data_IF_358792674453
#
_entry.id   IF_358792674453
#
_cell.length_a   1.000
_cell.length_b   1.000
_cell.length_c   1.000
_cell.angle_alpha   90.00
_cell.angle_beta   90.00
_cell.angle_gamma   90.00
#
_symmetry.space_group_name_H-M   'P 1'
#
loop_
_entity.id
_entity.type
_entity.pdbx_description
1 polymer ?
#
# COMPACT_ATOMS: atom_id res chain seq x y z
N UNK A 1 11.88 -8.56 0.72
CA UNK A 1 12.59 -7.51 0.23
C UNK A 1 13.79 -7.07 1.59
N UNK A 2 13.53 -7.51 2.89
CA UNK A 2 14.78 -7.08 3.49
C UNK A 2 15.87 -8.07 3.70
N UNK A 3 15.92 -8.51 3.47
CA UNK A 3 17.10 -9.86 3.65
C UNK A 3 18.43 -10.73 2.57
N UNK A 4 17.94 -9.80 1.39
CA UNK A 4 18.79 -10.41 0.29
C UNK A 4 18.48 -11.56 -0.37
N UNK A 5 17.38 -12.24 0.32
CA UNK A 5 17.08 -13.47 -0.51
C UNK A 5 16.20 -13.49 -1.86
N UNK A 6 16.10 -12.36 -2.33
CA UNK A 6 15.08 -12.13 -3.49
C UNK A 6 15.40 -13.38 -4.68
N UNK A 7 16.27 -13.20 -4.95
CA UNK A 7 16.89 -14.22 -6.20
C UNK A 7 17.26 -15.67 -5.99
N UNK A 8 17.63 -15.85 -4.57
CA UNK A 8 17.47 -17.21 -4.00
C UNK A 8 16.10 -18.25 -3.38
N UNK A 9 15.56 -17.40 -3.30
CA UNK A 9 14.11 -18.08 -2.78
C UNK A 9 13.26 -18.13 -4.51
N UNK A 10 13.59 -17.16 -5.25
CA UNK A 10 13.06 -17.47 -6.62
C UNK A 10 12.46 -18.53 -7.51
N UNK A 11 11.08 -18.69 -7.88
CA UNK A 11 11.01 -20.13 -8.39
C UNK A 11 12.29 -20.42 -9.23
N UNK A 12 12.71 -21.92 -9.18
CA UNK A 12 13.50 -22.89 -10.25
C UNK A 12 12.69 -22.85 -11.15
N UNK A 13 11.80 -23.18 -11.90
CA UNK A 13 11.09 -23.62 -12.81
C UNK A 13 10.93 -22.85 -13.57
N UNK A 14 9.53 -22.68 -14.76
CA UNK A 14 9.04 -22.06 -15.95
C UNK A 14 8.87 -20.93 -15.38
N UNK A 15 8.39 -20.24 -14.08
CA UNK A 15 7.72 -18.97 -13.56
C UNK A 15 9.55 -18.20 -13.36
N UNK A 16 10.56 -19.00 -13.31
CA UNK A 16 12.31 -18.09 -12.99
C UNK A 16 11.90 -16.95 -13.97
N UNK A 17 11.89 -16.47 -15.18
CA UNK A 17 11.56 -15.33 -15.77
C UNK A 17 10.75 -14.52 -15.94
N UNK A 18 9.20 -14.40 -15.28
CA UNK A 18 8.74 -13.90 -15.19
C UNK A 18 9.06 -13.51 -13.49
N UNK A 19 9.61 -14.38 -12.73
CA UNK A 19 9.66 -13.79 -11.24
C UNK A 19 11.26 -12.39 -11.43
N UNK A 20 11.91 -12.75 -11.87
CA UNK A 20 13.37 -12.13 -12.50
C UNK A 20 12.72 -10.75 -13.01
N UNK A 21 11.58 -10.72 -14.10
CA UNK A 21 11.01 -9.69 -14.74
C UNK A 21 10.36 -8.70 -13.95
N UNK A 22 9.81 -9.05 -12.73
CA UNK A 22 9.31 -8.18 -11.43
C UNK A 22 10.39 -7.14 -11.10
N UNK A 23 10.32 -6.15 -11.31
CA UNK A 23 11.14 -4.90 -10.88
C UNK A 23 11.44 -5.01 -9.64
N UNK A 24 12.30 -3.69 -9.31
CA UNK A 24 12.99 -3.76 -7.55
C UNK A 24 11.85 -3.82 -7.05
N UNK A 25 10.47 -3.05 -7.29
CA UNK A 25 9.31 -3.14 -6.41
C UNK A 25 8.20 -4.04 -7.31
N UNK A 26 8.58 -5.30 -6.69
CA UNK A 26 7.02 -6.11 -7.46
C UNK A 26 5.62 -6.13 -6.60
N UNK A 27 5.63 -4.85 -5.96
CA UNK A 27 4.03 -4.30 -5.55
C UNK A 27 3.64 -3.22 -5.92
N UNK A 28 4.40 -2.84 -6.96
CA UNK A 28 4.01 -1.45 -7.41
C UNK A 28 2.80 -1.17 -8.42
N UNK A 29 2.17 -2.20 -9.05
CA UNK A 29 1.08 -1.97 -9.84
C UNK A 29 -0.16 -2.71 -9.08
N UNK A 30 -0.33 -1.62 -7.60
CA UNK A 30 -1.34 -1.69 -6.56
C UNK A 30 -2.76 -2.49 -6.59
N UNK A 31 -3.65 -1.86 -7.93
CA UNK A 31 -4.67 -2.25 -8.50
C UNK A 31 -4.63 -2.98 -9.27
N UNK A 32 -3.71 -4.14 -9.31
CA UNK A 32 -3.80 -5.27 -9.69
C UNK A 32 -4.60 -6.35 -8.77
N UNK A 33 -5.41 -7.20 -8.85
CA UNK A 33 -5.88 -7.98 -8.15
C UNK A 33 -4.83 -9.24 -7.11
N UNK A 34 -3.79 -9.66 -8.15
CA UNK A 34 -2.94 -10.34 -7.68
C UNK A 34 -1.91 -9.57 -6.76
N UNK A 35 -1.45 -8.77 -6.55
CA UNK A 35 -0.94 -7.22 -6.05
C UNK A 35 -1.56 -7.13 -4.38
N UNK A 36 -2.94 -6.90 -4.72
CA UNK A 36 -3.46 -6.57 -3.39
C UNK A 36 -3.36 -7.84 -2.95
N UNK A 37 -3.77 -9.34 -2.80
CA UNK A 37 -3.77 -10.44 -2.69
C UNK A 37 -2.17 -11.18 -1.83
N UNK A 38 -1.30 -10.16 -2.88
CA UNK A 38 0.23 -10.47 -2.49
C UNK A 38 0.43 -9.57 -1.03
N UNK A 39 -0.33 -8.11 -1.06
CA UNK A 39 0.16 -7.13 -0.06
C UNK A 39 -0.56 -7.61 0.79
N UNK A 40 -2.13 -8.52 0.90
CA UNK A 40 -2.83 -8.52 2.05
C UNK A 40 -1.98 -9.99 2.44
N UNK A 41 -1.02 -11.21 2.12
CA UNK A 41 -0.51 -12.25 2.63
C UNK A 41 0.88 -11.63 2.83
N UNK A 42 1.45 -10.55 2.63
CA UNK A 42 2.74 -10.14 3.00
C UNK A 42 2.35 -9.46 4.56
N UNK A 43 1.12 -8.72 4.96
CA UNK A 43 0.88 -8.11 5.77
C UNK A 43 0.43 -9.45 7.02
N UNK A 44 -0.73 -10.24 6.78
CA UNK A 44 -0.73 -11.31 7.47
C UNK A 44 0.48 -12.08 8.19
N UNK A 45 1.79 -12.07 7.15
CA UNK A 45 2.79 -12.98 7.74
C UNK A 45 3.54 -12.03 8.49
N UNK A 46 3.62 -10.82 8.60
CA UNK A 46 4.14 -9.93 9.86
C UNK A 46 3.10 -9.85 11.47
N UNK A 47 1.69 -10.79 11.41
CA UNK A 47 1.36 -10.65 12.33
C UNK A 47 1.20 -12.44 13.09
N UNK A 48 0.99 -12.42 14.30
CA UNK A 48 1.37 -13.72 14.94
C UNK A 48 -0.24 -14.26 13.97
N UNK A 49 0.13 -15.87 13.95
CA UNK A 49 1.23 -16.63 14.65
C UNK A 49 2.50 -16.74 13.54
N UNK A 50 2.80 -16.19 12.44
CA UNK A 50 3.71 -16.52 11.74
C UNK A 50 4.66 -15.88 11.56
N UNK A 51 4.21 -14.54 12.22
CA UNK A 51 5.93 -13.46 12.04
C UNK A 51 6.99 -13.92 12.42
N UNK A 52 7.18 -14.52 14.35
CA UNK A 52 8.63 -14.81 14.58
C UNK A 52 9.05 -15.90 13.97
N UNK A 53 8.06 -17.08 14.05
CA UNK A 53 9.09 -18.10 13.26
C UNK A 53 9.26 -17.91 11.57
N UNK A 54 8.63 -17.32 10.76
CA UNK A 54 8.97 -16.77 9.65
C UNK A 54 9.87 -15.71 9.48
N UNK A 55 10.28 -14.58 10.34
CA UNK A 55 11.62 -13.90 10.35
C UNK A 55 12.38 -14.23 11.04
N UNK A 56 12.58 -15.45 11.89
CA UNK A 56 13.14 -16.37 12.39
C UNK A 56 14.14 -16.96 10.94
N UNK A 57 13.33 -17.68 10.35
CA UNK A 57 13.56 -18.58 9.38
C UNK A 57 14.28 -17.92 8.25
N UNK A 58 13.81 -16.96 7.76
CA UNK A 58 14.27 -15.80 6.57
C UNK A 58 15.37 -15.41 7.55
N UNK A 59 15.63 -14.86 8.53
CA UNK A 59 17.29 -14.73 9.18
C UNK A 59 18.20 -15.90 9.01
N UNK A 60 17.56 -16.84 9.31
CA UNK A 60 18.80 -17.84 8.98
C UNK A 60 18.74 -18.33 7.52
N UNK A 61 17.71 -18.14 6.87
CA UNK A 61 17.92 -18.91 5.58
C UNK A 61 19.11 -17.63 4.84
N UNK A 62 19.22 -16.12 4.95
CA UNK A 62 19.91 -14.97 4.61
C UNK A 62 21.53 -15.47 5.05
N UNK A 63 21.55 -15.94 6.32
CA UNK A 63 23.18 -16.01 6.93
C UNK A 63 23.74 -17.37 6.48
N UNK A 64 22.92 -18.93 6.49
CA UNK A 64 22.91 -19.66 5.17
C UNK A 64 23.36 -19.60 4.22
N UNK A 65 22.65 -18.60 3.03
CA UNK A 65 22.76 -18.42 1.64
C UNK A 65 24.22 -17.64 1.90
N UNK A 66 24.26 -16.42 2.89
CA UNK A 66 25.89 -15.39 2.67
C UNK A 66 26.66 -16.50 2.80
N UNK A 67 26.73 -17.52 3.60
CA UNK A 67 27.99 -18.14 3.92
C UNK A 67 28.27 -19.23 2.95
N UNK A 68 26.94 -19.71 2.02
CA UNK A 68 27.75 -20.77 1.09
C UNK A 68 27.81 -19.69 -0.43
N UNK A 69 27.58 -18.49 -0.52
CA UNK A 69 28.12 -17.50 -1.49
C UNK A 69 29.38 -17.78 -1.94
N UNK A 70 30.12 -17.67 -1.11
CA UNK A 70 31.64 -18.01 -1.47
C UNK A 70 32.40 -18.97 -1.73
N UNK A 71 31.31 -19.94 -1.66
CA UNK A 71 31.92 -21.07 -2.67
C UNK A 71 30.72 -21.79 -3.49
N UNK A 72 29.95 -20.58 -3.84
CA UNK A 72 29.08 -21.08 -5.23
C UNK A 72 29.72 -20.68 -6.28
N UNK A 73 29.20 -21.90 -7.34
CA UNK A 73 29.59 -22.30 -8.94
C UNK A 73 28.98 -20.80 -9.01
N UNK A 74 29.85 -19.95 -10.06
CA UNK A 74 29.13 -18.82 -10.77
C UNK A 74 27.81 -18.90 -11.41
N UNK A 75 26.98 -19.94 -11.42
CA UNK A 75 26.25 -19.92 -12.45
C UNK A 75 24.95 -20.36 -11.13
N UNK A 76 25.62 -20.50 -9.96
CA UNK A 76 24.13 -21.43 -9.20
C UNK A 76 23.55 -20.50 -8.56
N UNK A 77 22.57 -21.03 -7.85
CA UNK A 77 21.60 -19.51 -6.75
C UNK A 77 22.23 -19.23 -6.14
N UNK A 78 22.87 -19.41 -5.46
CA UNK A 78 23.52 -19.60 -3.69
C UNK A 78 24.80 -18.09 -4.68
N UNK A 79 25.06 -17.54 -5.64
CA UNK A 79 26.38 -17.13 -6.40
C UNK A 79 25.10 -15.63 -6.32
N UNK A 80 24.17 -15.75 -6.49
CA UNK A 80 23.18 -14.70 -6.45
C UNK A 80 22.74 -13.88 -5.19
N UNK A 81 23.24 -14.25 -4.13
CA UNK A 81 22.83 -13.74 -2.74
C UNK A 81 23.32 -12.21 -2.81
N UNK A 82 22.44 -11.57 -2.71
CA UNK A 82 22.13 -9.80 -2.52
C UNK A 82 22.78 -9.55 -1.07
N UNK A 83 23.61 -8.73 -0.83
CA UNK A 83 23.68 -8.05 0.82
C UNK A 83 22.19 -7.43 1.31
N UNK A 84 21.86 -8.12 2.15
CA UNK A 84 20.91 -7.01 2.77
C UNK A 84 21.11 -5.98 2.92
N UNK A 85 19.91 -5.22 2.74
CA UNK A 85 20.07 -3.74 3.10
C UNK A 85 20.25 -3.37 4.71
N UNK A 86 20.92 -1.92 4.18
CA UNK A 86 21.03 -1.72 5.61
C UNK A 86 20.13 -1.22 6.44
N UNK A 87 19.77 -1.51 7.73
CA UNK A 87 18.63 -1.24 8.60
C UNK A 87 17.95 0.21 8.55
N UNK A 88 16.95 0.15 8.25
CA UNK A 88 16.56 1.90 8.66
C UNK A 88 16.63 2.45 10.10
N UNK A 89 17.14 3.62 10.37
CA UNK A 89 17.16 3.50 11.39
C UNK A 89 15.68 3.35 12.35
N UNK A 90 14.84 3.56 11.82
CA UNK A 90 13.52 3.04 12.71
C UNK A 90 13.71 1.71 13.22
N UNK A 91 14.52 0.79 12.69
CA UNK A 91 14.21 -0.75 12.67
C UNK A 91 13.51 -1.64 12.22
N UNK A 92 13.27 -0.74 10.72
CA UNK A 92 12.13 -1.04 9.80
C UNK A 92 13.18 -1.85 8.93
N UNK A 93 13.35 -2.67 8.53
CA UNK A 93 14.02 -3.26 6.97
C UNK A 93 14.22 -2.39 6.00
N UNK A 94 15.53 -1.74 5.91
CA UNK A 94 16.25 -1.25 4.78
C UNK A 94 15.36 -1.55 3.17
N UNK A 95 15.48 -0.63 2.46
CA UNK A 95 15.03 -0.80 1.12
C UNK A 95 16.56 -0.29 0.17
N UNK A 96 16.73 -1.40 -0.81
CA UNK A 96 17.32 -0.63 -2.27
C UNK A 96 16.67 0.05 -3.05
N UNK A 97 15.26 0.15 -3.11
CA UNK A 97 14.71 0.85 -4.21
C UNK A 97 14.91 2.28 -4.27
N UNK A 98 15.89 2.91 -5.22
CA UNK A 98 15.95 4.37 -5.05
C UNK A 98 15.23 5.38 -5.07
N UNK A 99 15.48 6.76 -5.24
CA UNK A 99 14.97 7.74 -5.20
C UNK A 99 13.45 7.92 -3.69
N UNK A 100 13.33 7.12 -3.14
CA UNK A 100 12.30 6.69 -1.89
C UNK A 100 13.31 7.11 -0.89
N UNK A 101 12.34 8.38 -0.35
CA UNK A 101 12.60 8.60 1.73
C UNK A 101 11.17 8.78 1.95
N UNK A 102 11.63 8.71 3.65
CA UNK A 102 10.81 9.30 4.51
C UNK A 102 9.98 10.32 4.03
N UNK A 103 10.58 11.33 3.93
CA UNK A 103 9.81 12.55 2.91
C UNK A 103 8.76 12.56 1.74
N UNK A 104 8.81 11.58 1.29
CA UNK A 104 8.03 11.20 0.13
C UNK A 104 6.97 10.02 0.37
N UNK A 105 6.91 9.34 1.64
CA UNK A 105 6.39 8.37 1.91
C UNK A 105 4.70 8.47 2.47
N UNK A 106 3.93 7.90 1.81
CA UNK A 106 2.85 8.15 2.55
C UNK A 106 2.55 7.76 4.32
N UNK A 107 3.27 7.28 4.56
CA UNK A 107 3.23 6.79 6.49
C UNK A 107 3.83 7.65 7.01
N UNK A 108 4.47 8.85 6.26
CA UNK A 108 5.07 10.02 6.61
C UNK A 108 3.89 10.96 7.34
N UNK A 109 3.75 11.49 8.49
CA UNK A 109 2.65 12.96 9.13
C UNK A 109 3.83 13.15 10.51
N UNK A 110 3.49 14.22 10.44
CA UNK A 110 3.72 15.75 11.21
C UNK A 110 2.85 15.33 12.40
N UNK A 111 3.41 15.16 13.74
CA UNK A 111 2.73 15.22 15.09
C UNK A 111 3.50 15.56 16.22
N UNK A 112 2.84 15.07 17.06
CA UNK A 112 3.57 15.23 18.56
C UNK A 112 2.91 15.97 19.59
N UNK A 113 3.20 15.57 21.10
CA UNK A 113 3.13 16.33 22.54
C UNK A 113 4.22 17.51 22.00
N UNK A 114 3.88 18.87 22.23
CA UNK A 114 4.40 19.77 21.70
C UNK A 114 5.11 20.40 20.32
N UNK A 115 6.79 20.24 20.14
CA UNK A 115 6.93 20.73 19.03
C UNK A 115 6.41 19.07 17.70
N UNK A 116 5.62 19.76 17.31
CA UNK A 116 5.62 19.00 15.86
C UNK A 116 6.46 18.89 14.58
N UNK A 117 6.70 17.53 14.47
CA UNK A 117 8.14 17.00 14.24
C UNK A 117 7.83 15.64 13.12
N UNK A 118 8.34 15.53 12.07
CA UNK A 118 8.04 14.28 10.97
C UNK A 118 8.06 12.93 11.75
N UNK A 119 7.27 11.98 11.61
CA UNK A 119 7.17 10.82 12.20
C UNK A 119 6.34 9.64 11.19
N UNK A 120 6.59 8.70 11.75
CA UNK A 120 6.28 7.49 10.89
C UNK A 120 5.49 6.38 11.13
N UNK A 121 3.86 6.15 10.92
CA UNK A 121 3.09 5.09 11.41
C UNK A 121 3.35 3.81 11.11
N UNK A 122 4.42 3.69 10.70
CA UNK A 122 4.97 1.97 10.03
C UNK A 122 6.01 1.50 11.12
N UNK A 123 6.07 2.70 12.16
CA UNK A 123 7.30 2.14 13.31
C UNK A 123 6.62 2.69 14.72
N UNK A 124 5.53 2.44 15.08
CA UNK A 124 5.30 2.83 16.21
C UNK A 124 5.08 4.50 16.38
N UNK A 125 4.85 5.09 15.42
CA UNK A 125 4.94 6.79 15.47
C UNK A 125 6.73 7.22 16.17
N UNK A 126 7.53 6.68 15.85
CA UNK A 126 9.03 7.07 15.83
C UNK A 126 9.33 8.10 14.82
N UNK A 127 10.33 9.44 15.75
CA UNK A 127 10.38 10.44 14.63
C UNK A 127 11.26 9.85 13.75
N UNK A 128 11.25 10.61 12.48
CA UNK A 128 12.04 10.41 11.40
C UNK A 128 12.60 11.21 10.91
N UNK A 129 13.55 11.66 10.05
CA UNK A 129 14.16 12.28 9.02
C UNK A 129 13.83 12.09 7.54
N UNK A 130 13.00 13.34 6.69
CA UNK A 130 12.65 13.13 5.87
C UNK A 130 13.73 12.66 4.56
N UNK A 131 15.10 12.99 5.11
CA UNK A 131 15.91 12.84 4.10
C UNK A 131 16.68 11.76 4.31
N UNK A 132 15.85 10.35 5.10
CA UNK A 132 16.38 9.01 5.26
C UNK A 132 16.09 8.58 3.75
N UNK A 133 16.68 7.39 3.61
CA UNK A 133 15.83 6.29 2.03
C UNK A 133 14.83 5.83 3.02
N UNK A 134 14.10 5.36 1.91
CA UNK A 134 12.15 4.78 2.50
C UNK A 134 13.00 3.35 2.83
N UNK A 135 12.06 2.85 3.84
CA UNK A 135 12.08 1.57 4.14
C UNK A 135 11.78 0.67 2.90
N UNK A 136 11.93 -0.63 3.15
CA UNK A 136 10.77 -1.61 2.54
C UNK A 136 9.60 -1.53 2.90
N UNK A 137 8.68 -0.48 3.27
CA UNK A 137 7.41 -0.26 3.39
C UNK A 137 7.00 0.92 3.05
N UNK A 138 8.03 1.69 2.12
CA UNK A 138 7.66 2.90 1.38
C UNK A 138 6.48 2.75 0.49
N UNK A 139 5.39 3.61 0.85
CA UNK A 139 4.62 3.85 -0.21
C UNK A 139 4.47 5.08 -0.82
N UNK A 140 4.38 5.79 -1.74
CA UNK A 140 4.06 7.17 -2.48
C UNK A 140 2.70 7.51 -1.96
N UNK A 141 2.46 8.36 -2.02
CA UNK A 141 1.26 9.29 -1.66
C UNK A 141 -0.18 9.25 -2.33
N UNK A 142 -1.09 8.27 -2.04
CA UNK A 142 -1.50 7.89 -2.78
C UNK A 142 -2.99 8.76 -3.87
N UNK A 143 -3.33 8.32 -4.54
CA UNK A 143 -3.98 9.79 -5.43
C UNK A 143 -5.50 9.01 -5.11
N UNK A 144 -6.31 9.60 -5.12
CA UNK A 144 -7.93 9.09 -4.42
C UNK A 144 -8.99 8.88 -6.56
N UNK A 145 -8.68 9.67 -7.12
CA UNK A 145 -8.68 9.28 -8.47
C UNK A 145 -8.02 7.90 -9.38
N UNK A 146 -7.43 7.02 -8.71
CA UNK A 146 -6.52 5.89 -9.09
C UNK A 146 -7.32 4.59 -7.75
N UNK A 147 -7.60 5.44 -6.53
CA UNK A 147 -7.11 4.02 -5.44
C UNK A 147 -8.47 3.56 -5.38
N UNK A 148 -9.51 4.76 -5.20
CA UNK A 148 -11.11 4.30 -4.86
C UNK A 148 -11.50 3.90 -3.24
N UNK A 149 -9.85 3.87 -2.43
CA UNK A 149 -9.90 2.46 -1.48
C UNK A 149 -11.11 3.09 -0.33
N UNK A 150 -11.39 4.35 0.04
CA UNK A 150 -12.74 5.12 1.07
C UNK A 150 -13.74 4.96 0.21
N UNK A 151 -14.11 5.18 -1.10
CA UNK A 151 -15.02 5.06 -1.81
C UNK A 151 -15.77 3.73 -2.11
N UNK A 152 -14.96 3.21 -1.88
CA UNK A 152 -15.28 1.57 -2.52
C UNK A 152 -15.77 0.60 -1.36
N UNK A 153 -14.98 -0.24 -0.55
CA UNK A 153 -15.38 -0.79 0.56
C UNK A 153 -15.09 -0.61 2.09
N UNK A 154 -14.07 0.37 2.29
CA UNK A 154 -13.58 0.54 3.38
C UNK A 154 -14.26 1.63 4.75
N UNK A 155 -15.59 2.66 3.71
CA UNK A 155 -16.39 3.17 4.98
C UNK A 155 -17.84 2.93 4.26
N UNK A 156 -19.00 2.55 4.98
CA UNK A 156 -20.39 2.07 4.29
C UNK A 156 -21.26 3.55 4.07
N UNK A 157 -20.66 4.87 5.03
CA UNK A 157 -21.39 5.54 4.81
C UNK A 157 -20.97 7.53 4.64
N UNK A 158 -20.98 8.26 4.18
CA UNK A 158 -20.65 9.45 3.99
C UNK A 158 -21.71 10.48 4.28
N UNK A 159 -21.61 10.97 5.66
CA UNK A 159 -22.70 12.15 6.10
C UNK A 159 -22.48 13.29 5.77
N UNK A 160 -23.54 13.88 4.78
CA UNK A 160 -23.76 15.13 3.99
C UNK A 160 -24.06 16.16 5.04
N UNK A 161 -23.18 17.40 5.23
CA UNK A 161 -23.39 18.81 5.94
C UNK A 161 -25.24 19.18 5.27
N UNK A 162 -26.12 19.59 5.84
CA UNK A 162 -27.22 20.59 5.32
C UNK A 162 -27.15 21.43 4.17
N UNK A 163 -26.07 21.99 4.44
CA UNK A 163 -25.88 23.31 3.47
C UNK A 163 -24.52 23.05 2.30
N UNK A 164 -24.05 21.74 1.76
CA UNK A 164 -23.55 21.07 1.12
C UNK A 164 -23.67 21.08 -0.43
N UNK A 165 -23.17 21.79 -1.00
CA UNK A 165 -23.51 22.17 -2.62
C UNK A 165 -23.67 20.56 -3.38
N UNK A 166 -22.72 19.64 -2.84
CA UNK A 166 -23.24 18.19 -3.66
C UNK A 166 -24.99 17.68 -3.49
N UNK A 167 -25.64 18.77 -2.78
CA UNK A 167 -27.60 18.51 -2.97
C UNK A 167 -27.78 18.78 -4.00
N UNK A 168 -27.20 20.01 -4.33
CA UNK A 168 -28.21 20.67 -5.47
C UNK A 168 -27.87 20.38 -6.32
N UNK A 169 -26.33 20.17 -6.83
CA UNK A 169 -25.60 19.67 -7.94
C UNK A 169 -25.78 18.78 -8.32
N UNK A 170 -25.62 17.24 -7.18
CA UNK A 170 -26.09 16.43 -7.51
C UNK A 170 -27.42 15.42 -6.95
N UNK A 171 -28.17 15.83 -6.74
CA UNK A 171 -29.54 15.59 -5.94
C UNK A 171 -29.81 14.26 -5.92
N UNK A 172 -29.38 13.05 -7.31
CA UNK A 172 -29.31 12.38 -7.60
C UNK A 172 -28.52 10.93 -6.87
N UNK A 173 -27.45 11.40 -6.21
CA UNK A 173 -26.40 10.76 -5.22
C UNK A 173 -26.95 11.04 -3.70
N UNK A 174 -28.00 11.65 -3.55
CA UNK A 174 -28.20 11.92 -2.02
C UNK A 174 -29.44 11.44 -1.90
N UNK A 175 -28.96 11.00 -0.41
CA UNK A 175 -29.87 10.02 0.36
C UNK A 175 -30.44 10.40 1.66
N UNK A 176 -32.17 10.89 1.61
CA UNK A 176 -32.08 12.17 3.13
C UNK A 176 -32.84 10.75 3.73
N UNK A 177 -32.44 10.51 5.06
CA UNK A 177 -32.86 9.39 6.28
C UNK A 177 -33.47 10.40 7.30
N UNK A 178 -34.02 11.00 7.19
CA UNK A 178 -34.94 11.78 7.86
C UNK A 178 -33.83 12.57 9.68
N UNK A 179 -32.98 12.09 9.86
CA UNK A 179 -31.87 12.30 10.56
C UNK A 179 -30.75 13.14 10.45
N UNK A 180 -30.04 12.49 9.18
CA UNK A 180 -29.18 12.62 8.48
C UNK A 180 -29.08 12.28 6.93
N UNK A 181 -28.52 13.24 5.99
CA UNK A 181 -28.12 12.59 4.41
C UNK A 181 -27.13 12.42 5.06
N UNK A 182 -27.13 11.67 3.27
CA UNK A 182 -26.02 10.73 3.27
C UNK A 182 -26.05 10.55 1.73
N UNK A 183 -24.47 10.72 1.35
CA UNK A 183 -24.14 9.96 -0.34
C UNK A 183 -24.57 8.76 -0.66
N UNK A 184 -25.48 8.64 -1.68
CA UNK A 184 -26.09 7.31 -2.17
C UNK A 184 -24.78 6.26 -2.47
N UNK A 185 -24.87 4.94 -2.16
CA UNK A 185 -24.50 3.88 -2.32
C UNK A 185 -25.06 2.89 -3.48
N UNK A 186 -24.18 2.14 -4.34
CA UNK A 186 -24.59 1.21 -5.22
C UNK A 186 -24.09 -0.14 -4.95
N UNK A 187 -24.46 -1.01 -3.89
CA UNK A 187 -24.19 -2.08 -3.50
C UNK A 187 -22.85 -1.99 -1.77
N UNK A 188 -21.75 -1.84 -2.07
CA UNK A 188 -20.56 -1.60 -1.33
C UNK A 188 -20.46 0.18 -1.60
N UNK A 189 -20.10 0.09 -2.66
CA UNK A 189 -19.79 0.98 -3.38
C UNK A 189 -20.74 2.51 -3.16
N UNK A 190 -19.37 3.74 -3.26
CA UNK A 190 -20.25 5.29 -3.49
C UNK A 190 -21.01 5.08 -5.06
N UNK A 191 -22.09 5.98 -5.35
CA UNK A 191 -22.82 6.12 -6.12
C UNK A 191 -21.90 6.63 -7.51
N UNK A 192 -21.06 7.78 -7.18
CA UNK A 192 -20.41 8.72 -7.68
C UNK A 192 -19.06 7.54 -7.90
N UNK A 193 -18.96 6.55 -7.83
CA UNK A 193 -17.45 5.65 -7.81
C UNK A 193 -17.80 4.93 -9.35
N UNK A 194 -17.06 5.27 -10.50
CA UNK A 194 -16.76 4.67 -11.58
C UNK A 194 -15.14 3.64 -11.49
N UNK A 195 -15.12 2.68 -12.33
CA UNK A 195 -13.45 2.10 -12.98
C UNK A 195 -13.83 0.69 -11.43
N UNK A 196 -12.65 0.63 -11.29
CA UNK A 196 -12.62 -0.62 -10.59
C UNK A 196 -13.12 -2.32 -10.78
N UNK A 197 -13.22 -2.34 -12.49
CA UNK A 197 -13.68 -3.43 -12.82
C UNK A 197 -11.77 -3.59 -13.97
N UNK A 198 -12.32 -5.35 -14.56
CA UNK A 198 -11.72 -5.54 -15.75
C UNK A 198 -11.77 -4.89 -17.00
N UNK A 199 -11.24 -4.16 -17.89
CA UNK A 199 -11.50 -3.82 -18.85
C UNK A 199 -11.57 -4.62 -19.82
N UNK A 200 -11.06 -6.05 -20.16
CA UNK A 200 -11.31 -6.86 -20.51
C UNK A 200 -11.85 -8.61 -20.02
N UNK A 201 -12.22 -9.24 -20.37
CA UNK A 201 -12.44 -10.38 -19.94
C UNK A 201 -11.11 -11.55 -19.79
N UNK A 202 -10.89 -11.38 -20.78
CA UNK A 202 -9.55 -12.51 -21.36
C UNK A 202 -7.91 -11.90 -20.70
N UNK A 203 -8.10 -10.71 -20.45
CA UNK A 203 -6.90 -10.10 -19.98
C UNK A 203 -6.98 -9.42 -18.50
N UNK A 204 -6.48 -10.07 -17.45
CA UNK A 204 -7.07 -10.02 -16.03
C UNK A 204 -6.34 -9.01 -15.64
N UNK A 205 -5.20 -8.73 -16.40
CA UNK A 205 -3.96 -7.46 -16.01
C UNK A 205 -4.95 -6.12 -16.47
N UNK A 206 -5.92 -5.75 -17.19
CA UNK A 206 -6.51 -5.04 -17.91
C UNK A 206 -7.99 -4.44 -16.95
N UNK A 207 -7.07 -3.03 -16.69
CA UNK A 207 -7.61 -2.50 -15.42
C UNK A 207 -8.32 -1.75 -15.05
N UNK A 208 -9.19 -1.08 -14.91
CA UNK A 208 -9.95 0.41 -15.57
C UNK A 208 -9.75 1.41 -14.02
N UNK A 209 -8.74 2.13 -13.70
CA UNK A 209 -8.66 3.14 -12.45
C UNK A 209 -10.02 3.39 -11.67
N UNK A 210 -10.06 3.53 -10.12
CA UNK A 210 -11.49 3.99 -9.98
C UNK A 210 -11.26 5.63 -10.04
N UNK A 211 -12.25 6.47 -10.58
CA UNK A 211 -12.47 7.66 -10.79
C UNK A 211 -14.10 8.06 -9.92
N UNK A 212 -13.90 9.17 -8.87
CA UNK A 212 -15.06 10.23 -8.74
C UNK A 212 -15.49 10.58 -9.45
N UNK A 213 -16.92 10.79 -9.61
CA UNK A 213 -17.52 11.28 -11.03
C UNK A 213 -17.74 13.12 -10.60
N UNK A 214 -17.89 13.24 -9.75
CA UNK A 214 -18.27 13.89 -8.99
C UNK A 214 -16.77 14.47 -8.11
N UNK A 215 -15.86 14.32 -8.65
CA UNK A 215 -14.82 14.87 -7.85
C UNK A 215 -14.68 16.46 -7.61
N UNK A 216 -14.86 17.38 -8.30
CA UNK A 216 -15.11 18.98 -8.05
C UNK A 216 -15.93 19.23 -7.45
N UNK A 217 -17.26 18.73 -7.17
CA UNK A 217 -18.23 18.96 -6.11
C UNK A 217 -18.33 17.78 -4.88
N UNK A 218 -17.52 17.35 -4.41
CA UNK A 218 -17.47 15.89 -3.93
C UNK A 218 -17.72 16.91 -2.72
N UNK A 219 -18.31 15.97 -1.81
CA UNK A 219 -19.07 16.67 -0.56
C UNK A 219 -17.72 17.28 0.70
N UNK A 220 -17.69 18.18 1.54
CA UNK A 220 -17.11 18.56 2.57
C UNK A 220 -15.97 17.46 3.16
N UNK A 221 -17.17 16.49 3.76
CA UNK A 221 -15.99 15.58 4.58
C UNK A 221 -15.07 14.36 3.37
N UNK A 222 -15.32 14.24 2.54
CA UNK A 222 -14.49 13.81 1.01
C UNK A 222 -13.36 15.04 0.43
N UNK A 223 -13.97 16.34 0.65
CA UNK A 223 -12.53 17.35 0.06
C UNK A 223 -12.22 17.51 1.45
N UNK A 224 -12.23 17.53 2.81
CA UNK A 224 -11.32 17.47 3.84
C UNK A 224 -11.03 16.49 4.29
N UNK A 225 -10.92 15.43 3.68
CA UNK A 225 -10.26 14.36 4.03
C UNK A 225 -8.99 14.08 3.44
N UNK A 226 -8.27 13.88 4.85
CA UNK A 226 -6.83 13.87 4.85
C UNK A 226 -5.85 13.08 3.77
N UNK A 227 -5.35 13.06 2.96
CA UNK A 227 -4.69 12.45 2.05
C UNK A 227 -3.43 11.86 2.78
N UNK A 228 -3.14 10.89 2.63
CA UNK A 228 -2.25 9.80 3.51
C UNK A 228 -2.48 9.92 5.05
N UNK A 229 -3.53 10.77 5.23
CA UNK A 229 -4.36 10.46 6.34
C UNK A 229 -4.13 8.92 7.54
N UNK A 230 -4.68 9.13 8.60
CA UNK A 230 -5.07 7.68 9.08
C UNK A 230 -6.02 6.93 8.80
N UNK A 231 -7.02 7.68 8.43
CA UNK A 231 -8.17 7.20 7.73
C UNK A 231 -8.30 6.68 7.10
N UNK A 232 -7.36 7.61 5.67
CA UNK A 232 -6.64 7.35 4.60
C UNK A 232 -5.92 5.82 4.10
N UNK A 233 -5.15 5.71 5.00
CA UNK A 233 -4.10 4.68 5.46
C UNK A 233 -4.62 3.20 5.44
N UNK A 234 -5.98 3.79 6.92
CA UNK A 234 -6.20 2.22 7.26
C UNK A 234 -7.30 1.80 6.07
N UNK A 235 -8.28 2.84 5.42
CA UNK A 235 -8.46 2.30 4.35
C UNK A 235 -8.42 1.64 2.97
N UNK A 236 -7.17 1.97 2.76
CA UNK A 236 -5.98 1.50 2.06
C UNK A 236 -5.49 0.13 2.61
N UNK A 237 -5.32 -0.03 3.65
CA UNK A 237 -4.99 -1.17 4.03
C UNK A 237 -6.13 -2.48 4.29
N UNK A 238 -7.21 -2.18 4.45
CA UNK A 238 -8.77 -3.08 4.48
C UNK A 238 -9.09 -3.58 3.13
N UNK A 239 -8.44 -2.40 2.46
CA UNK A 239 -8.20 -2.96 0.48
C UNK A 239 -7.54 -3.60 0.20
N UNK A 240 -6.46 -3.55 0.43
CA UNK A 240 -5.41 -4.88 -0.28
C UNK A 240 -4.24 -3.74 -0.94
N UNK A 241 -4.44 -1.98 -0.65
CA UNK A 241 -3.85 -1.21 -1.33
C UNK A 241 -2.22 -0.90 -0.64
N UNK A 242 -1.92 -0.71 0.79
CA UNK A 242 -1.24 -0.89 1.51
C UNK A 242 -0.83 -1.37 2.45
N UNK A 243 0.53 -1.58 2.77
CA UNK A 243 1.13 -2.66 3.84
C UNK A 243 1.34 -2.40 5.44
#
# INVERSE_FOLDING_TARGET
MGHGLRHVLAPTTDFRSYYDALGSDPLAERILPAVQLAITAARRSRTPPWAPHLQRALRATAQLASAAADFAAPDSLWSRVAPAPAAHPTGLPGSDIGDRSCGTCAWKFIGGRGRQVARCRQADDARVDPRWPGCTRWEPTPDCQDCGACCRAAYHSVTIPRRDPVRELHPELVVDRGQYIELRRSGDRCAALAGGRVDHPSDPNSFVPFRCLIYPDRPKPCREFDNSGEHCLTARRRVGLSL
#
